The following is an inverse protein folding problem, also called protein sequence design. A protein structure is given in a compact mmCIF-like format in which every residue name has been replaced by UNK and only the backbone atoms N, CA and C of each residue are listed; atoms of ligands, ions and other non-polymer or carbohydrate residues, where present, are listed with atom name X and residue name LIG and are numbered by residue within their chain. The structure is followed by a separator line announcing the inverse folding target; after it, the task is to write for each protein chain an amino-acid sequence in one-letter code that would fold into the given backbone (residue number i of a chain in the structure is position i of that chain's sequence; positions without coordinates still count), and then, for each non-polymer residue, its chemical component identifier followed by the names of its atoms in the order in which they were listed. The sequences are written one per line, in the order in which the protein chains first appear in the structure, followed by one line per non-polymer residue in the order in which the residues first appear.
data_IF_354309265768
#
_entry.id   IF_354309265768
#
_cell.length_a   1.000
_cell.length_b   1.000
_cell.length_c   1.000
_cell.angle_alpha   90.00
_cell.angle_beta   90.00
_cell.angle_gamma   90.00
#
_symmetry.space_group_name_H-M   'P 1'
#
loop_
_entity.id
_entity.type
_entity.pdbx_description
1 polymer ?
#
# COMPACT_ATOMS: atom_id res chain seq x y z
N UNK A 1 -11.24 -10.39 16.08
CA UNK A 1 -10.84 -11.26 15.44
C UNK A 1 -9.15 -10.47 16.00
N UNK A 2 -7.95 -11.27 16.19
CA UNK A 2 -6.64 -10.95 16.56
C UNK A 2 -6.26 -11.31 14.95
N UNK A 3 -5.91 -10.38 14.17
CA UNK A 3 -4.48 -10.66 12.66
C UNK A 3 -3.30 -11.36 13.75
N UNK A 4 -2.94 -11.98 12.75
CA UNK A 4 -1.43 -13.49 13.74
C UNK A 4 -0.84 -13.54 13.16
N UNK A 5 -0.61 -13.13 12.01
CA UNK A 5 0.34 -13.21 10.71
C UNK A 5 1.38 -12.00 10.60
N UNK A 6 2.23 -13.06 10.90
CA UNK A 6 4.20 -12.26 10.85
C UNK A 6 4.44 -11.09 9.61
N UNK A 7 5.01 -10.36 9.57
CA UNK A 7 5.40 -10.01 8.81
C UNK A 7 6.96 -10.98 7.71
N UNK A 8 6.62 -11.34 6.20
CA UNK A 8 7.62 -12.35 5.70
C UNK A 8 7.56 -13.58 6.22
N UNK A 9 5.83 -14.08 6.79
CA UNK A 9 5.59 -15.56 6.90
C UNK A 9 4.86 -15.82 5.46
N UNK A 10 4.04 -16.80 5.11
CA UNK A 10 3.30 -17.09 3.85
C UNK A 10 1.87 -16.70 4.32
N UNK A 11 1.44 -16.77 5.57
CA UNK A 11 -0.43 -16.01 5.90
C UNK A 11 0.48 -14.77 6.06
N UNK A 12 1.09 -13.83 5.88
CA UNK A 12 1.18 -12.34 5.78
C UNK A 12 1.24 -12.04 4.69
N UNK A 13 1.30 -12.88 3.38
CA UNK A 13 1.25 -13.04 2.10
C UNK A 13 -0.51 -12.32 1.37
N UNK A 14 -0.89 -13.05 2.44
CA UNK A 14 -2.33 -12.07 1.80
C UNK A 14 -2.81 -11.31 2.43
N UNK A 15 -2.34 -10.68 3.70
CA UNK A 15 -2.53 -9.61 4.20
C UNK A 15 -3.27 -8.11 3.68
N UNK A 16 -4.41 -7.67 4.36
CA UNK A 16 -4.51 -6.26 3.90
C UNK A 16 -5.04 -5.61 4.96
N UNK A 17 -4.52 -4.22 4.76
CA UNK A 17 -4.30 -2.91 5.46
C UNK A 17 -6.03 -2.18 5.49
N UNK A 18 -6.44 -2.38 6.37
CA UNK A 18 -8.26 -1.69 5.97
C UNK A 18 -8.09 0.09 6.72
N UNK A 19 -8.39 0.65 5.80
CA UNK A 19 -8.69 1.83 6.71
C UNK A 19 -9.78 1.99 7.41
N UNK A 20 -9.81 2.49 8.61
CA UNK A 20 -11.14 3.33 9.26
C UNK A 20 -11.32 4.38 8.53
N UNK A 21 -11.08 5.26 8.13
CA UNK A 21 -12.01 5.90 6.83
C UNK A 21 -11.41 6.19 5.72
N UNK A 22 -12.27 6.73 4.81
CA UNK A 22 -11.85 6.99 3.07
C UNK A 22 -10.62 8.12 3.24
N UNK A 23 -10.32 7.98 2.24
CA UNK A 23 -9.24 9.34 1.74
C UNK A 23 -9.84 9.96 1.17
N UNK A 24 -9.23 11.58 1.21
CA UNK A 24 -10.00 12.44 1.34
C UNK A 24 -9.07 13.30 0.51
N UNK A 25 -9.35 14.82 0.45
CA UNK A 25 -8.16 15.77 -0.13
C UNK A 25 -7.70 16.47 1.31
N UNK A 26 -9.03 16.39 2.48
CA UNK A 26 -9.22 17.09 3.55
C UNK A 26 -7.93 15.99 4.46
N UNK A 27 -7.70 14.74 4.62
CA UNK A 27 -7.02 13.93 5.08
C UNK A 27 -5.87 13.34 4.38
N UNK A 28 -5.80 13.42 2.93
CA UNK A 28 -4.45 12.97 2.76
C UNK A 28 -3.36 12.50 3.18
N UNK A 29 -2.87 14.10 3.61
CA UNK A 29 -1.56 14.02 3.92
C UNK A 29 -1.46 13.03 5.32
N UNK A 30 -2.19 12.63 6.09
CA UNK A 30 -2.26 11.47 7.10
C UNK A 30 -1.95 10.61 6.76
N UNK A 31 -1.55 9.97 5.04
CA UNK A 31 -1.69 8.54 5.08
C UNK A 31 -0.22 8.78 4.19
N UNK A 32 0.46 9.67 4.25
CA UNK A 32 2.04 10.25 3.47
C UNK A 32 2.87 9.07 4.20
N UNK A 33 3.96 8.53 3.31
CA UNK A 33 4.84 7.81 3.73
C UNK A 33 6.04 8.28 4.09
N UNK A 34 6.62 9.31 3.58
CA UNK A 34 7.84 10.13 4.31
C UNK A 34 7.47 12.13 3.28
N UNK A 35 8.27 12.31 3.78
CA UNK A 35 7.90 14.01 3.38
C UNK A 35 7.65 14.36 2.32
N UNK A 36 8.86 13.51 1.33
CA UNK A 36 9.20 13.40 -0.19
C UNK A 36 7.60 12.92 -0.72
N UNK A 37 7.12 11.58 -0.18
CA UNK A 37 6.23 10.49 -0.92
C UNK A 37 5.11 11.38 -0.39
N UNK A 38 4.22 11.91 -1.38
CA UNK A 38 2.85 12.41 -1.60
C UNK A 38 2.22 11.94 -2.34
N UNK A 39 0.99 11.40 -1.45
CA UNK A 39 -0.60 10.98 -2.00
C UNK A 39 -1.38 11.89 -3.27
N UNK A 40 -1.23 11.56 -4.39
CA UNK A 40 -1.61 11.98 -5.12
C UNK A 40 -3.35 10.87 -5.80
N UNK A 41 -4.10 12.30 -6.01
CA UNK A 41 -5.42 11.48 -6.32
C UNK A 41 -5.54 11.03 -8.11
N UNK A 42 -5.95 9.62 -8.44
CA UNK A 42 -6.31 8.60 -9.51
C UNK A 42 -6.90 9.21 -10.27
N UNK A 43 -8.16 9.21 -9.63
CA UNK A 43 -9.70 9.48 -9.74
C UNK A 43 -9.93 10.10 -8.64
N UNK A 44 -11.55 10.08 -9.09
CA UNK A 44 -12.76 10.59 -7.92
C UNK A 44 -12.65 9.77 -6.44
N UNK A 45 -12.09 8.47 -6.58
CA UNK A 45 -12.42 7.33 -5.94
C UNK A 45 -10.97 7.01 -5.34
N UNK A 46 -9.89 7.01 -6.00
CA UNK A 46 -8.59 5.84 -5.64
C UNK A 46 -7.51 6.87 -5.49
N UNK A 47 -6.79 7.07 -4.59
CA UNK A 47 -5.19 7.23 -4.36
C UNK A 47 -4.14 6.73 -4.99
N UNK A 48 -2.88 7.31 -5.22
CA UNK A 48 -1.67 6.48 -5.56
C UNK A 48 -0.61 7.27 -4.72
N UNK A 49 0.35 6.53 -3.61
CA UNK A 49 1.15 6.53 -3.27
C UNK A 49 2.68 5.94 -3.87
N UNK A 50 3.76 6.44 -3.98
CA UNK A 50 5.09 5.65 -4.68
C UNK A 50 6.17 5.50 -3.26
N UNK A 51 6.14 3.92 -3.42
CA UNK A 51 6.36 3.18 -2.06
C UNK A 51 7.97 3.13 -2.69
N UNK A 52 8.62 2.22 -3.42
CA UNK A 52 9.83 2.14 -4.25
C UNK A 52 9.84 2.55 -5.65
N UNK A 53 10.69 3.29 -6.37
CA UNK A 53 11.18 3.59 -7.71
C UNK A 53 12.23 3.23 -7.89
N UNK A 54 12.60 2.44 -9.00
CA UNK A 54 13.46 2.35 -9.93
C UNK A 54 13.18 2.20 -11.49
N UNK A 55 14.71 1.74 -11.60
CA UNK A 55 14.93 1.36 -13.10
C UNK A 55 13.78 0.25 -13.92
N UNK A 56 13.83 -0.80 -13.04
CA UNK A 56 13.18 -2.19 -13.17
C UNK A 56 11.65 -2.28 -12.39
N UNK A 57 11.66 -2.03 -11.01
CA UNK A 57 10.34 -2.21 -10.87
C UNK A 57 10.13 -1.42 -9.71
N UNK A 58 8.99 -0.21 -10.29
CA UNK A 58 7.86 0.53 -9.07
C UNK A 58 6.83 0.30 -8.56
N UNK A 59 6.98 -0.05 -7.02
CA UNK A 59 5.50 0.15 -6.54
C UNK A 59 4.98 1.74 -5.76
N UNK A 60 3.44 1.12 -6.45
CA UNK A 60 2.46 2.20 -5.66
C UNK A 60 1.62 1.87 -4.67
N UNK A 61 1.09 2.09 -3.42
CA UNK A 61 0.19 1.95 -3.21
C UNK A 61 -1.14 2.49 -3.03
N UNK A 62 -2.29 2.02 -3.30
CA UNK A 62 -3.44 2.11 -4.09
C UNK A 62 -4.66 1.99 -2.80
N UNK A 63 -4.79 3.70 -2.64
CA UNK A 63 -6.09 3.46 -1.08
C UNK A 63 -7.29 3.70 -2.19
N UNK A 64 -8.64 2.59 -1.79
CA UNK A 64 -9.70 2.67 -2.54
C UNK A 64 -10.57 1.80 -2.11
N UNK A 65 -11.96 1.50 -2.32
CA UNK A 65 -12.94 1.19 -1.61
C UNK A 65 -13.21 -0.41 -2.16
N UNK A 66 -12.10 -0.21 -2.70
CA UNK A 66 -11.79 -2.49 -3.02
C UNK A 66 -12.29 -3.39 -2.35
N UNK A 67 -12.55 -3.38 -1.04
CA UNK A 67 -12.70 -4.62 -0.10
C UNK A 67 -14.28 -4.58 0.50
N UNK A 68 -15.14 -5.39 -0.21
CA UNK A 68 -16.48 -5.29 0.34
C UNK A 68 -16.97 -3.87 0.82
N UNK A 69 -16.52 -2.95 -0.15
CA UNK A 69 -17.05 -1.07 0.19
C UNK A 69 -16.28 -0.36 0.95
N UNK A 70 -15.46 -1.66 1.90
CA UNK A 70 -14.19 -0.58 2.84
C UNK A 70 -12.92 -0.30 2.03
N UNK A 71 -12.43 0.80 2.26
CA UNK A 71 -11.33 1.48 1.71
C UNK A 71 -9.84 0.40 2.73
N UNK A 72 -8.72 0.49 1.69
CA UNK A 72 -7.93 -0.50 1.55
C UNK A 72 -6.62 0.31 1.30
N UNK A 73 -4.91 -0.42 1.44
CA UNK A 73 -3.79 0.02 0.64
C UNK A 73 -3.62 -1.19 0.30
N UNK A 74 -3.72 -1.11 -0.98
CA UNK A 74 -3.46 -2.31 -2.06
C UNK A 74 -2.41 -1.55 -2.69
N UNK A 75 -1.38 -3.17 -3.10
CA UNK A 75 0.08 -3.05 -3.81
C UNK A 75 -0.95 -2.65 -5.21
N UNK A 76 0.18 -1.92 -6.36
CA UNK A 76 0.45 -2.02 -7.54
C UNK A 76 1.74 -2.23 -8.19
N UNK A 77 2.00 -2.93 -8.94
CA UNK A 77 3.42 -2.70 -9.58
C UNK A 77 2.97 -1.59 -10.76
N UNK A 78 3.81 -0.35 -11.32
CA UNK A 78 3.80 0.40 -11.81
C UNK A 78 5.06 0.59 -13.16
N UNK A 79 4.75 0.61 -14.46
CA UNK A 79 5.96 0.62 -15.64
C UNK A 79 5.99 2.32 -15.76
N UNK A 80 7.00 2.85 -15.44
CA UNK A 80 7.08 4.42 -16.34
C UNK A 80 8.04 4.35 -16.88
N UNK A 81 7.70 4.94 -17.84
CA UNK A 81 8.55 5.60 -19.12
C UNK A 81 9.21 7.02 -19.18
N UNK A 82 10.31 7.34 -20.10
CA UNK A 82 10.44 8.76 -19.80
C UNK A 82 10.90 9.53 -18.81
N UNK A 83 11.19 9.10 -17.70
CA UNK A 83 11.30 9.07 -16.33
C UNK A 83 10.17 9.79 -15.59
N UNK A 84 8.88 9.95 -15.93
CA UNK A 84 7.65 10.40 -15.41
C UNK A 84 6.07 10.07 -16.11
N UNK A 85 6.04 9.18 -17.20
CA UNK A 85 4.76 8.75 -17.45
C UNK A 85 4.73 7.47 -17.15
N UNK A 86 3.76 7.12 -16.58
CA UNK A 86 2.89 6.06 -16.04
C UNK A 86 2.17 5.03 -17.92
N UNK A 87 2.67 4.33 -17.64
CA UNK A 87 2.19 3.76 -19.23
C UNK A 87 1.31 2.42 -19.12
N UNK A 88 1.50 1.46 -17.74
CA UNK A 88 0.80 0.40 -17.37
C UNK A 88 1.05 0.59 -15.68
N UNK A 89 -0.18 -0.13 -15.35
CA UNK A 89 -0.18 -0.76 -13.75
C UNK A 89 -1.05 -1.90 -14.19
N UNK A 90 -0.34 -2.81 -12.95
CA UNK A 90 -0.81 -3.80 -13.14
C UNK A 90 -1.99 -4.08 -11.66
N UNK A 91 -2.65 -5.22 -11.73
CA UNK A 91 -3.66 -5.39 -11.12
C UNK A 91 -3.55 -5.37 -9.67
N UNK A 92 -4.44 -4.70 -8.88
CA UNK A 92 -4.27 -4.68 -7.35
C UNK A 92 -3.64 -6.02 -6.64
N UNK A 93 -2.88 -6.00 -5.41
CA UNK A 93 -2.72 -7.18 -4.74
C UNK A 93 -2.67 -6.46 -3.23
N UNK A 94 -2.74 -7.58 -2.31
CA UNK A 94 -2.88 -7.24 -0.94
C UNK A 94 -1.45 -5.98 -0.26
N UNK A 95 -2.00 -5.81 0.43
CA UNK A 95 -0.25 -4.86 1.12
C UNK A 95 0.57 -6.07 0.96
N UNK A 96 0.13 -7.18 1.94
CA UNK A 96 1.16 -7.85 1.97
C UNK A 96 2.14 -8.94 0.57
N UNK A 97 1.00 -8.81 0.13
CA UNK A 97 1.36 -9.64 -1.07
C UNK A 97 3.24 -8.54 -1.72
N UNK A 98 2.50 -7.25 -1.30
CA UNK A 98 3.77 -5.94 -1.92
C UNK A 98 4.96 -5.87 -1.08
N UNK A 99 4.62 -6.05 -0.03
CA UNK A 99 5.45 -6.40 1.54
C UNK A 99 6.52 -7.27 0.75
N UNK A 100 6.11 -8.51 0.55
CA UNK A 100 7.01 -9.63 0.49
C UNK A 100 7.66 -9.46 -0.83
N UNK A 101 7.27 -8.80 -1.85
CA UNK A 101 7.97 -8.80 -2.94
C UNK A 101 9.22 -7.17 -2.52
N UNK A 102 8.84 -6.14 -1.64
CA UNK A 102 9.40 -5.03 -1.39
C UNK A 102 11.26 -5.64 -0.67
N UNK A 103 10.39 -6.93 0.35
CA UNK A 103 11.38 -7.72 1.07
C UNK A 103 12.62 -8.42 0.65
N UNK A 104 12.60 -8.89 -0.62
CA UNK A 104 13.25 -9.39 -2.02
C UNK A 104 14.35 -8.64 -2.33
N UNK A 105 13.75 -7.02 -3.01
CA UNK A 105 14.47 -6.26 -3.04
C UNK A 105 15.34 -5.50 -2.64
N UNK A 106 14.39 -4.82 -2.03
CA UNK A 106 15.26 -3.83 -0.81
C UNK A 106 14.72 -4.01 0.42
N UNK A 107 15.62 -4.31 1.39
CA UNK A 107 15.18 -4.34 2.69
C UNK A 107 14.60 -3.06 3.61
N UNK A 108 15.66 -2.31 3.12
CA UNK A 108 15.28 -1.38 4.24
C UNK A 108 14.43 -0.45 4.26
N UNK A 109 13.53 -0.78 2.07
CA UNK A 109 12.70 -0.09 2.27
C UNK A 109 11.21 -0.65 2.55
N UNK A 110 11.34 -2.02 2.44
CA UNK A 110 10.45 -3.23 3.30
C UNK A 110 10.29 -2.76 4.52
N UNK A 111 11.50 -2.61 5.31
CA UNK A 111 11.50 -2.14 6.85
C UNK A 111 10.42 -0.96 7.38
N UNK A 112 10.63 -0.24 6.08
CA UNK A 112 9.97 1.10 6.28
C UNK A 112 8.60 0.90 5.99
N UNK A 113 8.47 0.17 5.19
CA UNK A 113 6.96 0.00 4.66
C UNK A 113 6.32 -0.65 5.63
N UNK A 114 6.80 -1.72 6.47
CA UNK A 114 6.06 -1.90 7.98
C UNK A 114 6.01 -1.10 8.83
N UNK A 115 6.99 -0.13 9.08
CA UNK A 115 6.71 1.21 10.52
C UNK A 115 5.86 2.36 9.76
N UNK A 116 5.45 2.34 8.55
CA UNK A 116 4.39 2.90 8.02
C UNK A 116 3.09 2.58 8.02
N UNK A 117 2.88 1.24 8.52
CA UNK A 117 1.44 0.87 8.73
C UNK A 117 0.83 1.13 9.97
N UNK A 118 2.11 0.25 11.16
CA UNK A 118 2.17 0.44 12.77
C UNK A 118 2.18 1.90 12.94
N UNK A 119 2.48 2.99 12.24
CA UNK A 119 2.34 3.94 12.22
C UNK A 119 0.91 4.76 12.07
N UNK A 120 0.46 4.04 10.92
CA UNK A 120 -0.91 4.17 10.68
C UNK A 120 -2.45 3.37 11.49
N UNK A 121 -1.53 2.35 12.38
CA UNK A 121 -2.58 1.61 13.18
C UNK A 121 -2.41 2.16 14.34
N UNK A 122 -0.87 2.86 14.94
CA UNK A 122 -0.96 3.68 16.28
C UNK A 122 -1.99 4.20 16.52
N UNK A 123 -2.03 5.99 14.63
CA UNK A 123 -2.85 6.80 14.80
C UNK A 123 -4.29 6.31 14.63
N UNK A 124 -4.74 5.29 14.96
CA UNK A 124 -6.17 5.00 14.22
C UNK A 124 -6.79 4.62 13.30
N UNK A 125 -6.05 5.04 11.90
CA UNK A 125 -6.15 5.81 10.46
C UNK A 125 -6.56 3.87 9.88
N UNK A 126 -6.12 2.79 10.79
CA UNK A 126 -6.05 1.70 10.02
C UNK A 126 -5.95 0.41 10.36
N UNK A 127 -6.13 -1.24 9.81
CA UNK A 127 -5.59 -2.08 10.59
C UNK A 127 -5.10 -3.41 10.11
N UNK A 128 -4.76 -3.99 9.96
CA UNK A 128 -3.99 -5.57 9.44
C UNK A 128 -5.49 -6.61 9.45
N UNK A 129 -6.02 -6.77 8.40
CA UNK A 129 -6.99 -7.82 7.92
C UNK A 129 -6.25 -8.93 7.44
N UNK A 130 -6.84 -10.33 7.43
CA UNK A 130 -6.51 -11.02 6.57
C UNK A 130 -7.26 -11.18 5.25
N UNK A 131 -6.42 -11.21 4.45
CA UNK A 131 -6.79 -10.86 2.89
C UNK A 131 -8.48 -11.93 2.85
N UNK A 132 -9.14 -11.31 1.64
CA UNK A 132 -10.16 -12.59 1.36
C UNK A 132 -9.68 -14.00 1.07
N UNK A 133 -9.97 -14.70 1.91
CA UNK A 133 -10.00 -16.55 1.76
C UNK A 133 -9.74 -16.81 0.73
N UNK A 134 -9.53 -17.25 -0.39
CA UNK A 134 -10.02 -17.57 -1.39
C UNK A 134 -10.46 -19.13 -2.31
#
# INVERSE_FOLDING_TARGET
MSFTAQPGSPEFENAIFILNQPVTRYNAAKFSFKEEAVLEPIDQTAWALPIYLSDDFNLFLIFAPNYGNRWTASCAQVMIENGNQITQMSDLVPTGTGFTALSQLNKDTAVAFLAYFESLSAQHLGYWADGPQA
#
